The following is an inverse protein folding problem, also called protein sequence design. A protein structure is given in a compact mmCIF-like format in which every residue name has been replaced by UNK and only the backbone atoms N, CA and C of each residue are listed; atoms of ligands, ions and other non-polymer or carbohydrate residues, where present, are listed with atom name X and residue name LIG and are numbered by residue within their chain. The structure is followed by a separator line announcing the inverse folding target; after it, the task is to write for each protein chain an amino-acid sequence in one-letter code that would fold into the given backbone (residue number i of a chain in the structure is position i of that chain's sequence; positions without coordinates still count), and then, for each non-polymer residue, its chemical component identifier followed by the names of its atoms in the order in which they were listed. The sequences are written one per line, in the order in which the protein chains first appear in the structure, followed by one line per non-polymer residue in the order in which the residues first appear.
data_IF_301310883895
#
_entry.id   IF_301310883895
#
_cell.length_a   1.000
_cell.length_b   1.000
_cell.length_c   1.000
_cell.angle_alpha   90.00
_cell.angle_beta   90.00
_cell.angle_gamma   90.00
#
_symmetry.space_group_name_H-M   'P 1'
#
loop_
_entity.id
_entity.type
_entity.pdbx_description
1 polymer ?
#
# COMPACT_ATOMS: atom_id res chain seq x y z
N UNK A 1 -8.65 10.73 -1.29
CA UNK A 1 -7.60 10.21 -2.17
C UNK A 1 -8.12 10.31 -3.78
N UNK A 2 -9.53 10.42 -4.39
CA UNK A 2 -9.84 10.16 -5.55
C UNK A 2 -9.81 11.52 -6.13
N UNK A 3 -10.30 12.38 -5.05
CA UNK A 3 -10.33 14.03 -5.24
C UNK A 3 -9.12 14.09 -5.43
N UNK A 4 -7.62 13.88 -4.31
CA UNK A 4 -6.29 14.65 -4.54
C UNK A 4 -5.63 14.19 -5.65
N UNK A 5 -5.79 12.74 -6.06
CA UNK A 5 -5.58 12.55 -7.67
C UNK A 5 -5.77 13.19 -8.72
N UNK A 6 -7.38 13.36 -8.59
CA UNK A 6 -7.52 14.51 -9.84
C UNK A 6 -6.76 16.33 -9.87
N UNK A 7 -7.44 16.34 -8.60
CA UNK A 7 -6.00 17.48 -8.14
C UNK A 7 -5.01 17.68 -8.65
N UNK A 8 -4.29 16.64 -8.21
CA UNK A 8 -2.92 16.40 -8.45
C UNK A 8 -3.04 16.23 -10.43
N UNK A 9 -3.70 15.36 -10.93
CA UNK A 9 -3.77 15.23 -12.34
C UNK A 9 -3.76 16.68 -12.88
N UNK A 10 -4.61 17.57 -12.13
CA UNK A 10 -4.73 18.92 -13.35
C UNK A 10 -3.52 19.92 -12.56
N UNK A 11 -2.99 19.32 -11.63
CA UNK A 11 -1.88 20.19 -11.13
C UNK A 11 -0.75 19.78 -12.61
N UNK A 12 -0.22 18.75 -12.69
CA UNK A 12 0.49 17.99 -13.36
C UNK A 12 0.12 18.47 -15.18
N UNK A 13 -0.84 18.61 -15.27
CA UNK A 13 -1.28 18.86 -16.54
C UNK A 13 -0.78 20.29 -16.97
N UNK A 14 -0.59 21.40 -16.48
CA UNK A 14 -0.25 22.39 -16.66
C UNK A 14 1.23 22.65 -16.89
N UNK A 15 2.13 21.45 -16.88
CA UNK A 15 3.50 20.86 -16.97
C UNK A 15 3.50 19.95 -18.41
N UNK A 16 3.77 20.65 -19.22
CA UNK A 16 4.13 20.04 -20.51
C UNK A 16 4.24 18.87 -20.68
N UNK A 17 4.07 17.93 -21.51
CA UNK A 17 3.94 16.29 -21.77
C UNK A 17 5.82 15.85 -21.78
N UNK A 18 6.11 15.37 -20.52
CA UNK A 18 7.54 15.48 -20.28
C UNK A 18 7.47 13.97 -20.77
N UNK A 19 8.62 13.72 -22.21
CA UNK A 19 8.98 12.61 -22.58
C UNK A 19 9.59 11.96 -21.30
N UNK A 20 9.44 11.90 -20.01
CA UNK A 20 10.36 11.01 -18.78
C UNK A 20 9.29 11.28 -17.48
N UNK A 21 9.56 10.06 -17.03
CA UNK A 21 8.84 10.06 -15.79
C UNK A 21 9.76 10.18 -14.57
N UNK A 22 9.13 11.16 -13.56
CA UNK A 22 9.79 11.69 -12.86
C UNK A 22 9.05 11.26 -11.40
N UNK A 23 9.12 9.95 -10.93
CA UNK A 23 8.68 9.41 -9.64
C UNK A 23 8.26 10.26 -8.80
N UNK A 24 8.89 11.88 -8.20
CA UNK A 24 9.22 12.27 -7.40
C UNK A 24 8.30 13.76 -7.51
N UNK A 25 7.36 13.66 -8.94
CA UNK A 25 7.13 15.10 -9.89
C UNK A 25 6.26 15.98 -8.43
N UNK A 26 6.57 17.13 -8.46
CA UNK A 26 6.19 18.29 -7.58
C UNK A 26 6.33 17.36 -5.77
N UNK A 27 7.11 16.64 -5.59
CA UNK A 27 7.03 16.12 -4.20
C UNK A 27 7.88 16.52 -3.70
N UNK A 28 9.28 16.65 -4.01
CA UNK A 28 10.37 17.06 -3.71
C UNK A 28 10.78 18.64 -3.33
N UNK A 29 10.94 18.68 -1.93
CA UNK A 29 11.24 20.06 -1.30
C UNK A 29 12.86 20.12 -0.63
N UNK A 30 13.35 21.07 -0.90
CA UNK A 30 14.15 21.80 -0.19
C UNK A 30 14.45 21.89 1.12
N UNK A 31 15.50 20.80 1.76
CA UNK A 31 15.13 21.20 3.46
C UNK A 31 15.51 22.56 4.03
N UNK A 32 16.40 23.48 3.05
CA UNK A 32 16.99 24.64 3.51
C UNK A 32 16.47 26.04 2.77
N UNK A 33 15.65 25.73 2.05
CA UNK A 33 14.51 26.60 1.89
C UNK A 33 13.10 26.60 1.72
N UNK A 34 12.75 25.38 1.52
CA UNK A 34 11.54 25.08 1.41
C UNK A 34 10.96 24.81 0.28
N UNK A 35 11.99 25.11 -0.82
CA UNK A 35 11.03 25.56 -2.06
C UNK A 35 11.39 24.21 -2.57
N UNK A 36 9.95 23.88 -3.88
CA UNK A 36 9.97 22.39 -4.76
C UNK A 36 10.95 22.70 -5.44
N UNK A 37 11.51 21.59 -5.57
CA UNK A 37 12.49 21.21 -6.35
C UNK A 37 12.71 20.50 -7.89
N UNK A 38 13.58 20.92 -8.57
CA UNK A 38 12.77 20.79 -10.42
C UNK A 38 13.25 19.40 -10.71
N UNK A 39 12.64 18.22 -10.94
CA UNK A 39 13.26 17.32 -12.14
C UNK A 39 13.82 17.88 -13.22
N UNK A 40 15.39 17.47 -13.31
CA UNK A 40 15.86 17.04 -15.11
C UNK A 40 16.29 16.06 -15.33
N UNK A 41 16.99 15.71 -15.97
CA UNK A 41 17.63 14.78 -16.96
C UNK A 41 18.94 14.91 -17.55
N UNK A 42 19.43 14.49 -18.39
CA UNK A 42 20.77 14.83 -19.21
C UNK A 42 19.57 14.43 -20.91
N UNK A 43 19.88 14.97 -21.58
CA UNK A 43 19.75 14.80 -23.09
C UNK A 43 19.82 13.26 -23.65
N UNK A 44 19.40 12.74 -24.86
CA UNK A 44 19.49 11.65 -24.97
C UNK A 44 19.15 10.13 -24.90
N UNK A 45 19.48 9.14 -24.77
CA UNK A 45 19.08 7.66 -24.43
C UNK A 45 19.47 7.94 -22.50
N UNK A 46 20.57 8.55 -22.06
CA UNK A 46 20.69 8.31 -20.67
C UNK A 46 20.10 9.42 -19.76
N UNK A 47 18.41 9.99 -20.48
CA UNK A 47 17.78 10.86 -19.77
C UNK A 47 16.55 9.71 -19.25
N UNK A 48 16.95 8.67 -19.20
CA UNK A 48 15.96 7.70 -18.27
C UNK A 48 16.35 6.92 -17.17
N UNK A 49 18.07 6.74 -16.98
CA UNK A 49 18.93 6.36 -15.94
C UNK A 49 18.90 7.62 -15.01
N UNK A 50 19.32 8.28 -15.25
CA UNK A 50 19.91 9.93 -14.70
C UNK A 50 18.87 10.87 -14.48
N UNK A 51 17.73 10.43 -13.31
CA UNK A 51 17.20 11.52 -13.17
C UNK A 51 17.26 12.43 -11.74
N UNK A 52 17.40 13.68 -11.85
CA UNK A 52 17.77 14.11 -10.68
C UNK A 52 16.86 15.53 -10.03
N UNK A 53 16.88 15.31 -8.95
CA UNK A 53 16.02 17.11 -8.62
C UNK A 53 17.00 18.00 -8.32
N UNK A 54 17.08 19.58 -8.51
CA UNK A 54 17.68 20.22 -8.31
C UNK A 54 16.82 21.31 -7.59
N UNK A 55 17.26 21.92 -6.69
CA UNK A 55 17.03 23.26 -5.55
C UNK A 55 17.68 24.74 -6.69
N UNK A 56 16.91 25.68 -6.76
CA UNK A 56 17.37 26.43 -7.67
C UNK A 56 18.44 27.26 -6.83
N UNK A 57 17.73 27.68 -5.65
CA UNK A 57 18.15 28.62 -4.22
C UNK A 57 19.72 28.18 -3.96
N UNK A 58 19.22 27.21 -3.31
CA UNK A 58 20.38 26.35 -2.42
C UNK A 58 21.54 25.67 -3.58
N UNK A 59 21.72 25.74 -5.11
CA UNK A 59 22.35 25.01 -5.84
C UNK A 59 22.36 23.20 -5.64
N UNK A 60 21.86 22.71 -4.91
CA UNK A 60 22.08 21.26 -5.07
C UNK A 60 21.50 20.67 -5.77
N UNK A 61 21.46 18.73 -6.14
CA UNK A 61 21.06 18.10 -6.95
C UNK A 61 21.00 16.84 -6.36
N UNK A 62 20.15 16.15 -6.32
CA UNK A 62 20.16 15.08 -5.75
C UNK A 62 19.40 14.20 -6.74
N UNK A 63 20.36 12.66 -6.91
CA UNK A 63 19.68 11.65 -7.60
C UNK A 63 18.57 11.13 -7.54
N UNK A 64 17.56 10.85 -8.10
CA UNK A 64 16.46 10.03 -7.84
C UNK A 64 16.54 8.70 -7.05
N UNK A 65 16.87 8.13 -7.66
CA UNK A 65 17.72 6.74 -7.01
C UNK A 65 18.34 6.42 -5.33
N UNK A 66 18.84 7.46 -5.33
CA UNK A 66 19.30 8.48 -4.03
C UNK A 66 18.09 8.55 -3.02
N UNK A 67 17.35 9.20 -3.60
CA UNK A 67 16.15 9.14 -2.78
C UNK A 67 15.18 8.01 -2.66
N UNK A 68 15.04 6.98 -3.45
CA UNK A 68 14.57 5.82 -3.80
C UNK A 68 14.84 4.75 -2.14
N UNK A 69 16.84 4.64 -2.14
CA UNK A 69 17.23 4.08 -1.24
C UNK A 69 17.02 4.02 -0.26
N UNK A 70 16.93 5.53 0.26
CA UNK A 70 16.87 6.76 1.83
C UNK A 70 15.32 6.44 2.08
N UNK A 71 14.27 6.25 1.27
CA UNK A 71 12.63 5.83 1.83
C UNK A 71 12.38 4.32 1.01
N UNK A 72 13.34 3.95 1.05
CA UNK A 72 13.37 1.97 0.42
C UNK A 72 12.01 1.69 1.39
N UNK A 73 12.44 1.54 2.89
CA UNK A 73 11.12 1.20 3.76
C UNK A 73 9.99 1.70 3.55
N UNK A 74 9.88 2.79 3.45
CA UNK A 74 8.30 3.79 3.13
C UNK A 74 8.01 2.91 1.72
N UNK A 75 8.90 2.62 1.01
CA UNK A 75 8.24 2.39 -0.33
C UNK A 75 7.76 0.89 -0.39
N UNK A 76 8.52 0.05 0.42
CA UNK A 76 7.49 -1.39 1.03
C UNK A 76 6.68 -1.59 1.48
N UNK A 77 6.37 -0.34 2.53
CA UNK A 77 5.14 -0.32 3.38
C UNK A 77 4.05 -0.12 2.54
N UNK A 78 4.50 1.26 1.86
CA UNK A 78 3.51 1.70 0.45
C UNK A 78 3.21 0.56 -0.02
N UNK A 79 3.94 -0.58 -0.54
CA UNK A 79 3.84 -1.63 -1.86
C UNK A 79 2.88 -2.39 -1.15
N UNK A 80 3.06 -2.90 0.20
CA UNK A 80 2.14 -3.86 1.14
C UNK A 80 1.05 -3.66 1.00
N UNK A 81 0.88 -1.89 1.77
CA UNK A 81 -0.53 -1.29 1.96
C UNK A 81 -1.17 -1.20 1.03
N UNK A 82 -0.57 -0.63 -0.25
CA UNK A 82 -1.68 -0.36 -1.70
C UNK A 82 -2.08 -2.02 -2.44
N UNK A 83 -1.18 -2.99 -1.90
CA UNK A 83 -1.59 -4.61 -2.28
C UNK A 83 -2.73 -5.09 -1.28
N UNK A 84 -2.47 -5.08 -0.17
CA UNK A 84 -4.05 -5.31 1.13
C UNK A 84 -4.90 -4.73 0.86
N UNK A 85 -4.66 -3.55 0.38
CA UNK A 85 -5.84 -2.55 0.65
C UNK A 85 -6.80 -2.49 -0.79
N UNK A 86 -5.93 -2.20 -1.62
CA UNK A 86 -6.68 -2.38 -2.94
C UNK A 86 -6.57 -3.75 -3.63
N UNK A 87 -5.89 -4.85 -3.76
CA UNK A 87 -6.04 -6.12 -4.72
C UNK A 87 -6.28 -6.96 -3.68
N UNK A 88 -6.61 -6.85 -2.38
CA UNK A 88 -6.70 -8.21 -1.71
C UNK A 88 -8.02 -7.19 -1.19
N UNK A 89 -8.25 -6.52 -0.46
CA UNK A 89 -9.33 -5.93 0.52
C UNK A 89 -10.62 -5.02 0.03
N UNK A 90 -10.07 -4.22 -1.11
CA UNK A 90 -11.13 -3.82 -1.60
C UNK A 90 -12.12 -4.09 -2.63
N UNK A 91 -11.93 -5.60 -3.14
CA UNK A 91 -12.39 -6.95 -4.13
C UNK A 91 -13.40 -7.23 -2.60
N UNK A 92 -13.30 -7.44 -1.95
CA UNK A 92 -14.01 -8.31 -0.51
C UNK A 92 -14.96 -6.71 0.51
N UNK A 93 -14.29 -5.69 0.39
CA UNK A 93 -15.22 -5.01 0.68
C UNK A 93 -16.51 -4.29 -0.10
N UNK A 94 -16.06 -4.74 -1.45
CA UNK A 94 -16.82 -4.06 -2.70
C UNK A 94 -17.58 -5.13 -3.06
N UNK A 95 -17.31 -6.02 -2.40
CA UNK A 95 -18.40 -8.04 -2.71
C UNK A 95 -19.33 -7.64 -1.53
N UNK A 96 -18.99 -7.24 -0.02
CA UNK A 96 -19.92 -7.05 1.11
C UNK A 96 -20.94 -6.13 0.57
N UNK A 97 -20.59 -4.95 -0.40
CA UNK A 97 -21.64 -4.00 -0.86
C UNK A 97 -22.16 -4.86 -1.94
N UNK A 98 -23.39 -5.86 -1.86
CA UNK A 98 -23.77 -6.25 -2.98
C UNK A 98 -24.28 -6.02 -4.38
N UNK A 99 -24.20 -4.21 -4.50
CA UNK A 99 -24.99 -3.63 -5.44
C UNK A 99 -24.07 -3.36 -6.13
N UNK A 100 -22.48 -3.30 -5.95
CA UNK A 100 -21.81 -3.31 -7.58
C UNK A 100 -21.36 -5.02 -8.20
N UNK A 101 -21.46 -5.73 -8.30
CA UNK A 101 -21.07 -7.10 -9.12
C UNK A 101 -22.51 -6.67 -10.20
N UNK A 102 -23.54 -6.67 -9.58
CA UNK A 102 -24.72 -6.18 -10.18
C UNK A 102 -24.21 -5.17 -11.50
N UNK A 103 -23.83 -3.95 -10.76
CA UNK A 103 -23.34 -3.40 -11.62
C UNK A 103 -22.08 -3.25 -12.76
N UNK A 104 -21.53 -3.99 -12.22
CA UNK A 104 -20.11 -4.38 -13.53
C UNK A 104 -20.68 -5.22 -14.46
N UNK A 105 -21.34 -6.27 -14.07
CA UNK A 105 -22.13 -7.28 -14.71
C UNK A 105 -23.19 -6.08 -15.89
N UNK A 106 -24.22 -5.50 -15.30
CA UNK A 106 -24.92 -4.46 -16.29
C UNK A 106 -23.55 -3.75 -17.06
N UNK A 107 -22.94 -3.02 -16.87
CA UNK A 107 -21.89 -2.52 -17.61
C UNK A 107 -21.38 -3.53 -18.49
N UNK A 108 -20.88 -4.34 -18.57
CA UNK A 108 -20.76 -5.90 -18.89
C UNK A 108 -21.66 -6.07 -19.94
N UNK A 109 -22.76 -6.37 -20.17
CA UNK A 109 -23.92 -6.55 -20.71
C UNK A 109 -24.16 -5.25 -22.01
N UNK A 110 -23.71 -4.29 -21.35
CA UNK A 110 -23.94 -2.81 -22.04
C UNK A 110 -22.86 -2.80 -23.14
N UNK A 111 -21.28 -3.12 -22.52
CA UNK A 111 -20.75 -3.14 -23.95
C UNK A 111 -20.15 -4.31 -24.25
N UNK A 112 -21.08 -5.04 -24.12
CA UNK A 112 -21.35 -6.04 -25.10
C UNK A 112 -22.06 -6.15 -26.31
N UNK A 113 -23.51 -5.43 -25.81
CA UNK A 113 -24.39 -4.60 -26.92
C UNK A 113 -24.06 -4.04 -27.80
N UNK A 114 -23.00 -2.74 -27.18
CA UNK A 114 -22.33 -2.05 -28.28
C UNK A 114 -21.84 -2.46 -29.20
N UNK A 115 -20.91 -3.74 -28.88
CA UNK A 115 -20.00 -4.35 -29.53
C UNK A 115 -20.38 -5.11 -31.10
N UNK A 116 -21.95 -5.54 -30.57
CA UNK A 116 -22.63 -6.17 -31.19
C UNK A 116 -23.23 -5.28 -32.61
N UNK A 117 -23.32 -3.85 -31.75
CA UNK A 117 -24.40 -2.75 -33.13
C UNK A 117 -22.99 -2.45 -33.91
N UNK A 118 -21.91 -2.35 -33.27
CA UNK A 118 -20.92 -1.96 -34.13
C UNK A 118 -20.52 -2.98 -35.17
N UNK A 119 -20.68 -4.29 -34.62
CA UNK A 119 -20.12 -5.16 -35.56
C UNK A 119 -21.75 -5.23 -36.77
N UNK A 120 -22.59 -5.47 -36.59
CA UNK A 120 -24.06 -4.78 -37.65
C UNK A 120 -23.60 -3.96 -38.53
N UNK A 121 -23.79 -2.73 -37.97
CA UNK A 121 -23.56 -1.39 -38.86
C UNK A 121 -22.25 -1.68 -39.74
N UNK A 122 -20.86 -2.71 -38.99
CA UNK A 122 -20.06 -2.45 -40.09
C UNK A 122 -20.62 -3.82 -41.37
N UNK A 123 -21.40 -5.00 -41.13
CA UNK A 123 -21.67 -5.99 -41.81
C UNK A 123 -22.77 -5.23 -42.69
N UNK A 124 -23.59 -3.89 -42.51
CA UNK A 124 -24.11 -2.97 -43.59
C UNK A 124 -23.67 -2.01 -43.89
N UNK A 125 -22.66 -2.28 -43.99
CA UNK A 125 -21.77 -1.19 -44.87
C UNK A 125 -21.54 0.25 -44.53
N UNK A 126 -22.14 0.79 -43.14
CA UNK A 126 -22.12 1.79 -42.56
C UNK A 126 -20.92 2.07 -42.23
N UNK A 127 -19.80 1.83 -41.51
CA UNK A 127 -18.77 2.44 -41.61
C UNK A 127 -17.53 1.23 -42.12
N UNK A 128 -16.75 2.13 -41.92
CA UNK A 128 -15.43 1.62 -43.19
C UNK A 128 -14.27 0.42 -41.74
N UNK A 129 -13.52 -0.38 -42.54
CA UNK A 129 -12.89 -1.42 -41.63
C UNK A 129 -12.14 -0.87 -40.62
N UNK A 130 -11.52 -0.09 -40.83
CA UNK A 130 -10.39 1.14 -39.93
C UNK A 130 -11.11 1.61 -38.85
N UNK A 131 -12.20 2.16 -38.86
CA UNK A 131 -12.79 2.87 -37.97
C UNK A 131 -13.83 1.93 -37.26
N UNK A 132 -14.35 0.37 -37.70
CA UNK A 132 -14.39 -0.93 -37.11
C UNK A 132 -13.64 -1.22 -36.49
N UNK A 133 -12.02 -1.23 -36.55
CA UNK A 133 -10.81 -2.13 -35.76
C UNK A 133 -10.68 -1.44 -34.61
N UNK A 134 -10.82 0.21 -34.44
CA UNK A 134 -10.29 0.89 -33.62
C UNK A 134 -11.06 0.56 -32.57
N UNK A 135 -12.44 0.67 -32.93
CA UNK A 135 -13.71 1.10 -32.06
C UNK A 135 -14.09 -0.52 -31.23
N UNK A 136 -13.87 -1.09 -31.78
CA UNK A 136 -13.56 -3.27 -31.43
C UNK A 136 -12.61 -3.04 -30.62
N UNK A 137 -11.06 -2.54 -30.48
CA UNK A 137 -10.30 -2.88 -30.05
C UNK A 137 -10.37 -1.79 -28.95
N UNK A 138 -11.24 -0.76 -28.40
CA UNK A 138 -10.98 -0.04 -27.55
C UNK A 138 -12.11 -0.87 -26.35
N UNK A 139 -13.45 -1.15 -27.13
CA UNK A 139 -14.30 -2.10 -26.19
C UNK A 139 -14.03 -3.33 -25.79
N UNK A 140 -12.80 -4.00 -26.56
CA UNK A 140 -12.33 -5.36 -25.77
C UNK A 140 -11.59 -4.73 -25.06
N UNK A 141 -10.71 -3.65 -25.05
CA UNK A 141 -9.54 -3.40 -23.97
C UNK A 141 -10.94 -3.20 -22.70
N UNK A 142 -12.21 -2.95 -22.75
CA UNK A 142 -12.90 -2.35 -21.37
C UNK A 142 -13.16 -3.04 -21.13
N UNK A 143 -13.85 -4.41 -22.13
CA UNK A 143 -14.39 -6.03 -21.43
C UNK A 143 -13.39 -6.55 -20.95
N UNK A 144 -12.10 -6.37 -21.31
CA UNK A 144 -11.09 -7.11 -20.59
C UNK A 144 -10.95 -6.92 -19.30
N UNK A 145 -10.83 -5.38 -19.30
CA UNK A 145 -10.65 -5.11 -17.83
C UNK A 145 -11.58 -5.49 -16.77
N UNK A 146 -12.91 -5.37 -16.91
CA UNK A 146 -14.56 -5.61 -16.25
C UNK A 146 -14.35 -7.04 -16.05
N UNK A 147 -13.39 -7.86 -17.13
CA UNK A 147 -13.36 -9.39 -16.86
C UNK A 147 -12.42 -9.86 -15.54
N UNK A 148 -10.99 -8.84 -15.74
CA UNK A 148 -9.99 -8.98 -15.23
C UNK A 148 -10.26 -8.81 -13.75
N UNK A 149 -11.43 -7.70 -13.49
CA UNK A 149 -11.94 -7.58 -12.10
C UNK A 149 -12.51 -8.73 -11.39
N UNK A 150 -13.31 -9.25 -12.40
CA UNK A 150 -14.56 -10.02 -12.28
C UNK A 150 -13.96 -11.40 -11.82
N UNK A 151 -12.60 -11.55 -12.57
CA UNK A 151 -11.78 -12.78 -12.09
C UNK A 151 -11.11 -12.93 -11.25
N UNK A 152 -10.73 -11.75 -10.99
CA UNK A 152 -9.79 -11.23 -9.60
C UNK A 152 -10.17 -11.88 -8.48
N UNK A 153 -11.68 -11.40 -8.97
CA UNK A 153 -12.34 -11.60 -7.57
C UNK A 153 -13.07 -13.23 -7.12
N UNK A 154 -13.24 -13.89 -8.11
CA UNK A 154 -13.18 -15.59 -8.52
C UNK A 154 -11.70 -15.92 -7.56
N UNK A 155 -10.62 -15.82 -7.39
CA UNK A 155 -9.41 -16.10 -7.16
C UNK A 155 -9.64 -15.98 -5.90
N UNK A 156 -9.98 -14.53 -5.03
CA UNK A 156 -9.78 -14.51 -4.43
C UNK A 156 -11.12 -15.27 -3.01
N UNK A 157 -12.43 -15.83 -4.07
CA UNK A 157 -13.46 -16.23 -3.73
C UNK A 157 -12.83 -17.70 -3.42
N UNK A 158 -12.36 -18.19 -3.81
CA UNK A 158 -11.91 -19.97 -4.08
C UNK A 158 -10.89 -19.84 -3.04
N UNK A 159 -10.06 -18.84 -2.92
CA UNK A 159 -9.10 -19.14 -1.71
C UNK A 159 -9.62 -18.36 -0.78
N UNK A 160 -11.24 -18.12 -0.16
CA UNK A 160 -12.00 -17.66 0.95
C UNK A 160 -11.76 -18.81 1.91
N UNK A 161 -10.60 -18.81 2.87
CA UNK A 161 -10.90 -19.16 4.22
C UNK A 161 -11.24 -17.80 4.69
N UNK A 162 -12.78 -17.99 5.02
CA UNK A 162 -13.07 -16.89 6.11
C UNK A 162 -12.56 -15.62 5.67
N UNK A 163 -12.73 -14.67 4.85
CA UNK A 163 -12.65 -13.28 4.61
C UNK A 163 -13.60 -12.32 5.68
N UNK A 164 -14.38 -12.54 6.68
CA UNK A 164 -14.84 -12.05 7.54
C UNK A 164 -14.11 -11.69 8.59
N UNK A 165 -12.93 -12.62 8.37
CA UNK A 165 -11.76 -11.97 8.96
C UNK A 165 -10.32 -11.21 8.53
N UNK A 166 -10.40 -10.27 7.95
CA UNK A 166 -9.88 -9.82 7.51
C UNK A 166 -8.11 -9.74 7.93
N UNK A 167 -8.22 -9.58 9.37
CA UNK A 167 -7.23 -9.55 10.18
C UNK A 167 -6.10 -10.59 10.11
N UNK A 168 -6.98 -12.31 10.09
CA UNK A 168 -6.47 -13.43 9.61
C UNK A 168 -6.23 -13.79 8.76
N UNK A 169 -6.30 -13.48 7.20
CA UNK A 169 -5.79 -13.48 6.02
C UNK A 169 -4.37 -13.18 5.66
N UNK A 170 -4.14 -11.63 6.62
CA UNK A 170 -3.13 -11.00 6.96
C UNK A 170 -2.08 -11.66 7.25
N UNK A 171 -2.64 -11.96 8.47
CA UNK A 171 -1.24 -12.45 9.83
C UNK A 171 -1.08 -14.36 8.75
N UNK A 172 -1.93 -14.99 8.39
CA UNK A 172 -1.24 -16.08 7.80
C UNK A 172 -0.06 -16.13 7.28
N UNK A 173 -0.40 -14.95 6.13
CA UNK A 173 0.63 -14.43 5.14
C UNK A 173 1.68 -13.99 5.17
N UNK A 174 1.56 -13.12 6.67
CA UNK A 174 2.56 -12.63 7.56
C UNK A 174 3.68 -13.58 7.84
N UNK A 175 3.04 -14.63 8.94
CA UNK A 175 3.42 -16.00 9.44
C UNK A 175 4.25 -16.90 8.29
N UNK A 176 3.58 -16.98 7.39
CA UNK A 176 4.19 -18.09 6.23
C UNK A 176 5.44 -17.38 5.74
N UNK A 177 5.62 -15.67 5.49
CA UNK A 177 7.19 -15.09 5.26
C UNK A 177 8.07 -15.08 6.15
N UNK A 178 7.29 -14.99 7.76
CA UNK A 178 8.52 -14.95 8.53
C UNK A 178 9.11 -16.29 8.76
N UNK A 179 8.30 -17.36 8.10
CA UNK A 179 8.87 -19.01 8.61
C UNK A 179 9.98 -19.21 7.26
N UNK A 180 9.65 -18.09 6.06
CA UNK A 180 10.47 -18.78 5.22
C UNK A 180 11.95 -17.24 4.99
N UNK A 181 11.95 -16.83 6.07
CA UNK A 181 12.82 -15.46 5.71
C UNK A 181 13.08 -14.74 4.80
N UNK A 182 11.67 -14.51 3.82
CA UNK A 182 11.13 -13.47 3.33
C UNK A 182 10.56 -12.49 3.02
N UNK A 183 10.24 -11.41 4.48
CA UNK A 183 9.15 -10.70 4.69
C UNK A 183 9.10 -9.59 3.24
N UNK A 184 10.12 -9.07 2.66
CA UNK A 184 10.06 -8.18 2.03
C UNK A 184 10.58 -8.26 1.29
N UNK A 185 10.31 -9.86 0.29
CA UNK A 185 11.00 -10.28 -0.89
C UNK A 185 9.96 -10.32 -1.68
N UNK A 186 8.48 -10.38 -1.89
CA UNK A 186 7.09 -10.38 -2.32
C UNK A 186 6.92 -8.59 -2.76
N UNK A 187 7.24 -7.87 -1.79
CA UNK A 187 7.21 -6.41 -1.76
C UNK A 187 8.14 -5.51 -3.03
N UNK A 188 9.49 -6.24 -2.67
CA UNK A 188 11.00 -6.44 -3.43
C UNK A 188 10.73 -6.26 -5.28
N UNK A 189 9.94 -7.73 -5.21
CA UNK A 189 9.85 -8.13 -6.08
C UNK A 189 8.41 -7.63 -7.59
N UNK A 190 7.44 -7.39 -6.32
CA UNK A 190 6.19 -6.32 -6.98
C UNK A 190 6.93 -5.13 -7.32
N UNK A 191 7.14 -4.01 -6.50
CA UNK A 191 7.98 -2.69 -6.73
C UNK A 191 8.79 -3.15 -8.10
N UNK A 192 9.67 -3.92 -8.23
CA UNK A 192 10.71 -4.41 -9.11
C UNK A 192 9.61 -4.52 -10.41
N UNK A 193 8.80 -4.77 -10.24
CA UNK A 193 8.23 -5.29 -12.17
C UNK A 193 7.69 -4.67 -12.11
N UNK A 194 7.09 -3.08 -11.26
CA UNK A 194 6.30 -2.23 -11.86
C UNK A 194 6.56 -1.46 -12.67
N UNK A 195 6.35 -0.84 -13.68
CA UNK A 195 6.11 -0.29 -14.67
C UNK A 195 6.62 1.45 -13.62
N UNK A 196 7.52 2.22 -14.14
CA UNK A 196 7.67 3.20 -13.51
C UNK A 196 6.37 5.00 -13.43
N UNK A 197 5.77 4.13 -14.33
CA UNK A 197 4.04 5.33 -14.03
C UNK A 197 3.60 4.59 -13.19
N UNK A 198 3.40 2.85 -12.92
CA UNK A 198 2.58 2.90 -11.59
C UNK A 198 3.46 2.79 -10.42
N UNK A 199 4.82 2.72 -10.48
CA UNK A 199 5.98 3.56 -8.96
C UNK A 199 6.09 4.66 -8.84
N UNK A 200 5.17 5.65 -9.95
CA UNK A 200 4.73 7.35 -9.50
C UNK A 200 3.57 7.72 -9.03
N UNK A 201 2.84 6.69 -9.84
CA UNK A 201 1.04 6.59 -9.31
C UNK A 201 1.39 6.78 -7.61
N UNK A 202 2.10 5.33 -7.31
CA UNK A 202 1.97 5.24 -5.89
C UNK A 202 2.14 6.41 -5.11
N UNK A 203 3.43 7.02 -5.32
CA UNK A 203 3.96 8.06 -4.77
C UNK A 203 2.51 9.51 -4.94
N UNK A 204 2.04 9.68 -6.18
CA UNK A 204 1.30 10.64 -6.55
C UNK A 204 -0.04 10.42 -5.50
N UNK A 205 -0.21 8.99 -5.12
CA UNK A 205 -1.18 8.78 -4.22
C UNK A 205 -1.40 9.19 -2.73
N UNK A 206 -0.07 8.66 -1.98
CA UNK A 206 0.35 8.94 -0.68
C UNK A 206 1.21 9.60 -0.09
N UNK A 207 1.81 10.35 -1.26
CA UNK A 207 3.03 10.99 -0.33
C UNK A 207 2.59 12.93 -1.01
N UNK A 208 2.81 13.60 -0.03
CA UNK A 208 2.43 14.64 -0.16
C UNK A 208 3.69 15.65 -0.72
N UNK A 209 4.93 15.50 0.14
CA UNK A 209 5.88 16.01 0.04
C UNK A 209 6.97 15.07 0.41
N UNK A 210 8.61 15.34 -0.12
CA UNK A 210 9.58 14.85 0.85
C UNK A 210 10.32 16.21 1.06
N UNK A 211 11.09 15.76 2.09
CA UNK A 211 11.86 17.09 2.45
C UNK A 211 13.44 16.57 2.41
N UNK A 212 14.11 17.29 1.49
CA UNK A 212 15.58 16.48 1.50
C UNK A 212 16.85 17.22 1.77
N UNK A 213 17.56 16.73 2.40
CA UNK A 213 18.61 17.94 2.70
C UNK A 213 20.40 16.84 2.31
N UNK A 214 20.98 18.15 2.12
CA UNK A 214 22.55 17.41 1.47
C UNK A 214 23.20 17.59 2.71
N UNK A 215 24.23 16.84 3.15
CA UNK A 215 24.73 17.52 4.52
C UNK A 215 25.81 16.72 4.17
N UNK A 216 27.29 17.70 4.02
CA UNK A 216 28.69 16.62 3.66
C UNK A 216 28.89 15.81 2.45
N UNK A 217 27.77 16.35 1.38
CA UNK A 217 27.91 15.36 0.23
C UNK A 217 27.17 14.25 0.44
N UNK A 218 26.63 13.83 1.30
CA UNK A 218 25.51 12.80 1.63
C UNK A 218 23.79 13.62 1.93
N UNK A 219 23.08 12.38 0.95
CA UNK A 219 21.53 12.85 1.03
C UNK A 219 21.15 12.54 2.09
N UNK A 220 20.05 13.15 3.03
CA UNK A 220 19.79 12.79 4.12
C UNK A 220 17.94 13.19 3.73
N UNK A 221 17.47 12.27 3.81
CA UNK A 221 15.73 12.58 3.84
C UNK A 221 15.21 13.21 5.30
N UNK A 222 14.87 14.46 4.95
CA UNK A 222 14.54 15.03 6.49
C UNK A 222 13.34 14.29 7.14
N UNK A 223 12.00 15.11 6.09
CA UNK A 223 10.55 14.38 6.72
C UNK A 223 9.68 14.31 5.29
N UNK A 224 9.30 12.73 5.25
CA UNK A 224 8.27 12.44 4.63
C UNK A 224 7.03 12.75 4.74
N UNK A 225 6.09 13.34 4.43
CA UNK A 225 4.88 13.65 4.58
C UNK A 225 3.79 13.05 3.70
N UNK A 226 2.52 12.76 4.21
CA UNK A 226 1.69 11.86 3.92
C UNK A 226 0.25 12.43 3.59
N UNK A 227 -0.62 12.14 2.57
CA UNK A 227 -1.38 13.09 2.47
C UNK A 227 -2.56 12.89 3.94
N UNK A 228 -2.86 13.65 3.66
CA UNK A 228 -4.34 14.09 4.85
C UNK A 228 -5.07 12.60 4.59
N UNK A 229 -5.80 12.60 3.39
CA UNK A 229 -6.98 11.69 3.04
C UNK A 229 -6.35 10.17 3.49
N UNK A 230 -4.93 9.80 3.15
CA UNK A 230 -4.26 8.38 3.28
C UNK A 230 -4.52 8.97 4.52
N UNK A 231 -3.56 9.10 5.27
CA UNK A 231 -3.52 8.90 6.58
C UNK A 231 -5.05 8.94 7.29
N UNK A 232 -6.21 9.37 7.08
CA UNK A 232 -7.69 9.17 7.42
C UNK A 232 -7.43 7.63 7.06
N UNK A 233 -7.78 7.39 5.93
CA UNK A 233 -8.08 5.72 5.12
C UNK A 233 -7.36 5.00 6.22
N UNK A 234 -6.02 5.47 6.17
CA UNK A 234 -4.86 4.13 6.97
C UNK A 234 -5.37 4.03 8.34
N UNK A 235 -5.98 5.57 8.93
CA UNK A 235 -6.35 5.39 10.31
C UNK A 235 -7.94 4.40 10.70
N UNK A 236 -8.89 4.37 9.71
CA UNK A 236 -9.78 3.96 9.83
C UNK A 236 -9.89 2.47 9.29
N UNK A 237 -9.09 2.07 8.58
CA UNK A 237 -8.84 0.81 7.93
C UNK A 237 -8.05 -0.12 9.79
N UNK A 238 -7.15 0.53 10.20
CA UNK A 238 -6.13 0.35 11.58
C UNK A 238 -7.58 -0.04 12.60
N UNK A 239 -8.29 1.12 12.96
CA UNK A 239 -9.74 0.66 13.57
C UNK A 239 -10.33 -0.56 13.62
N UNK A 240 -10.49 -0.38 12.38
CA UNK A 240 -11.38 -1.83 11.89
C UNK A 240 -10.26 -2.96 11.66
N UNK A 241 -9.04 -3.13 12.51
CA UNK A 241 -8.72 -4.61 12.59
C UNK A 241 -7.98 -4.76 11.04
N UNK A 242 -8.15 -3.99 10.02
CA UNK A 242 -7.58 -4.54 8.85
C UNK A 242 -6.38 -4.37 8.44
N UNK A 243 -5.60 -2.98 9.16
CA UNK A 243 -4.11 -3.34 9.07
C UNK A 243 -3.76 -2.85 10.67
N UNK A 244 -2.24 -3.74 10.42
CA UNK A 244 -1.66 -3.11 11.86
C UNK A 244 -0.53 -1.54 11.40
N UNK A 245 0.02 -1.42 12.68
CA UNK A 245 1.15 -0.41 12.96
C UNK A 245 2.32 -1.01 13.28
N UNK A 246 3.19 -0.76 12.64
CA UNK A 246 4.82 -0.61 12.78
C UNK A 246 4.82 -0.30 14.18
N UNK A 247 5.44 -0.77 15.00
CA UNK A 247 6.18 -0.32 16.07
C UNK A 247 7.61 -0.69 16.79
N UNK A 248 8.16 0.10 16.92
CA UNK A 248 9.95 -0.31 17.81
C UNK A 248 9.17 -1.30 18.66
N UNK A 249 10.06 -2.43 19.15
CA UNK A 249 10.23 -3.37 20.23
C UNK A 249 11.88 -3.61 20.64
N UNK A 250 11.54 -3.35 21.86
CA UNK A 250 12.86 -3.41 22.10
C UNK A 250 13.22 -4.28 22.94
N UNK A 251 13.46 -5.17 21.70
CA UNK A 251 13.62 -7.29 22.28
C UNK A 251 15.21 -7.53 21.86
N UNK A 252 15.63 -9.18 22.15
CA UNK A 252 16.97 -9.32 21.42
C UNK A 252 17.37 -9.00 20.22
N UNK A 253 16.25 -8.95 19.49
CA UNK A 253 15.99 -10.09 18.23
C UNK A 253 15.59 -8.79 16.82
N UNK A 254 14.51 -8.42 17.66
CA UNK A 254 13.66 -7.96 16.36
C UNK A 254 13.13 -6.18 16.82
N UNK A 255 14.18 -5.40 15.97
CA UNK A 255 13.94 -3.72 16.21
C UNK A 255 12.49 -3.20 16.07
N UNK A 256 11.50 -3.61 15.13
CA UNK A 256 10.35 -3.43 15.46
C UNK A 256 9.24 -4.58 15.00
N UNK A 257 7.70 -4.33 15.70
CA UNK A 257 7.04 -5.54 15.50
C UNK A 257 5.29 -4.89 15.20
N UNK A 258 5.00 -5.84 14.45
CA UNK A 258 2.99 -5.05 14.89
C UNK A 258 2.25 -4.86 15.72
N UNK A 259 1.59 -3.60 15.81
CA UNK A 259 0.62 -3.37 16.89
C UNK A 259 -0.90 -3.44 16.00
N UNK A 260 -2.01 -4.48 16.66
CA UNK A 260 -3.11 -4.01 16.04
C UNK A 260 -3.93 -2.75 17.02
N UNK A 261 -5.18 -2.46 16.50
CA UNK A 261 -6.02 -1.64 17.59
C UNK A 261 -6.58 -2.66 18.75
N UNK A 262 -6.72 -1.71 19.78
CA UNK A 262 -7.08 -2.51 21.01
C UNK A 262 -8.32 -3.36 20.52
N UNK A 263 -8.30 -4.61 21.59
CA UNK A 263 -9.48 -5.96 21.20
C UNK A 263 -9.72 -6.16 22.79
N UNK A 264 -11.20 -6.65 22.54
CA UNK A 264 -11.88 -7.40 24.25
C UNK A 264 -10.95 -8.51 24.11
N UNK A 265 -10.31 -9.10 25.39
CA UNK A 265 -10.59 -10.52 25.50
C UNK A 265 -11.02 -11.84 24.91
N UNK A 266 -12.18 -11.52 24.69
CA UNK A 266 -13.23 -12.25 23.66
C UNK A 266 -12.96 -12.53 22.39
N UNK A 267 -12.86 -11.43 21.90
CA UNK A 267 -11.91 -11.04 20.54
C UNK A 267 -10.97 -11.51 19.92
N UNK A 268 -10.09 -11.21 20.97
CA UNK A 268 -8.69 -12.16 21.42
C UNK A 268 -8.37 -13.81 21.00
N UNK A 269 -9.79 -14.08 22.11
CA UNK A 269 -9.40 -15.34 21.86
C UNK A 269 -10.25 -16.56 21.04
N UNK A 270 -11.16 -15.36 20.62
CA UNK A 270 -12.02 -15.83 19.05
C UNK A 270 -10.84 -15.80 18.15
N UNK A 271 -10.34 -14.69 17.78
CA UNK A 271 -9.33 -14.96 16.77
C UNK A 271 -7.88 -15.73 16.57
N UNK A 272 -7.22 -16.17 17.96
CA UNK A 272 -6.68 -16.57 18.47
C UNK A 272 -6.66 -17.96 17.50
N UNK A 273 -7.95 -18.57 18.33
CA UNK A 273 -8.68 -20.11 18.00
C UNK A 273 -8.63 -20.60 16.50
N UNK A 274 -9.09 -19.44 15.71
CA UNK A 274 -9.40 -19.10 14.05
C UNK A 274 -7.38 -19.52 13.50
N UNK A 275 -6.51 -18.56 14.29
CA UNK A 275 -4.81 -18.16 13.47
C UNK A 275 -4.44 -19.96 13.99
N UNK A 276 -4.92 -20.66 15.12
CA UNK A 276 -4.64 -21.88 15.75
C UNK A 276 -4.54 -22.59 14.68
N UNK A 277 -6.01 -22.97 13.88
CA UNK A 277 -5.87 -23.88 12.74
C UNK A 277 -5.25 -23.76 11.35
N UNK A 278 -4.18 -23.01 11.55
CA UNK A 278 -3.41 -22.90 10.51
C UNK A 278 -1.89 -22.77 10.92
N UNK A 279 -1.75 -22.00 11.91
CA UNK A 279 -0.49 -22.40 12.15
C UNK A 279 -0.42 -22.61 13.65
N UNK A 280 0.83 -23.70 14.28
CA UNK A 280 1.00 -23.53 16.04
C UNK A 280 1.77 -22.25 15.93
N UNK A 281 0.73 -21.49 17.12
CA UNK A 281 0.85 -20.54 17.30
C UNK A 281 0.98 -20.13 19.02
N UNK A 282 2.00 -19.52 19.75
CA UNK A 282 2.09 -19.27 21.26
C UNK A 282 1.71 -17.79 21.48
N UNK A 283 0.74 -17.56 22.66
CA UNK A 283 0.01 -16.71 22.96
C UNK A 283 0.27 -16.37 24.45
N UNK A 284 0.29 -15.01 24.86
CA UNK A 284 0.93 -14.76 26.29
C UNK A 284 0.38 -13.24 26.36
N UNK A 285 -0.40 -12.90 27.58
CA UNK A 285 -0.74 -11.92 27.92
C UNK A 285 0.53 -11.32 29.02
N UNK A 286 0.66 -9.61 28.18
CA UNK A 286 2.08 -9.07 29.40
C UNK A 286 1.72 -7.87 29.27
N UNK A 287 2.34 -7.38 30.32
CA UNK A 287 2.31 -5.58 30.78
C UNK A 287 3.21 -4.94 30.09
N UNK A 288 2.96 -3.97 29.02
CA UNK A 288 3.52 -3.18 28.49
C UNK A 288 4.11 -2.40 28.91
N UNK A 289 5.70 -1.80 29.34
CA UNK A 289 6.04 -0.85 29.65
C UNK A 289 6.69 0.49 28.73
N UNK A 290 6.77 1.54 28.66
CA UNK A 290 7.63 2.41 28.19
C UNK A 290 8.43 3.04 28.40
N UNK A 291 9.63 3.31 27.73
CA UNK A 291 10.84 3.68 28.14
C UNK A 291 10.36 5.97 27.80
N UNK A 292 11.80 6.29 28.15
CA UNK A 292 11.54 8.06 27.99
C UNK A 292 11.50 8.29 26.26
N UNK A 293 11.29 7.12 25.44
CA UNK A 293 11.68 7.41 24.21
C UNK A 293 10.27 6.92 23.46
N UNK A 294 9.66 6.54 24.27
CA UNK A 294 8.04 6.03 24.19
C UNK A 294 8.34 4.67 23.02
N UNK A 295 9.40 3.88 23.12
CA UNK A 295 9.63 2.36 22.90
C UNK A 295 8.83 1.13 23.82
N UNK A 296 8.26 0.49 22.99
CA UNK A 296 7.81 -0.62 23.78
C UNK A 296 8.50 -1.89 24.24
N UNK A 297 8.72 -2.22 25.70
CA UNK A 297 9.18 -3.26 25.93
C UNK A 297 8.16 -4.30 27.29
N UNK A 298 8.09 -5.64 26.60
CA UNK A 298 7.63 -6.59 26.60
C UNK A 298 8.15 -7.04 27.92
N UNK A 299 7.90 -7.02 29.37
CA UNK A 299 8.35 -8.27 30.34
C UNK A 299 8.18 -9.26 30.04
N UNK A 300 8.83 -10.16 28.94
CA UNK A 300 8.61 -11.26 28.61
C UNK A 300 10.00 -12.37 28.51
N UNK A 301 9.90 -13.18 29.47
CA UNK A 301 10.56 -14.26 29.24
C UNK A 301 10.47 -15.14 28.02
N UNK A 302 10.63 -14.72 26.97
CA UNK A 302 10.67 -15.92 25.48
C UNK A 302 11.73 -17.25 26.13
N UNK A 303 10.73 -18.37 26.06
CA UNK A 303 12.09 -19.73 25.20
C UNK A 303 12.48 -18.66 24.11
N UNK A 304 13.80 -19.11 24.11
CA UNK A 304 14.91 -18.55 23.03
C UNK A 304 14.72 -18.64 21.98
N UNK A 305 13.70 -18.99 21.40
CA UNK A 305 13.65 -19.90 19.78
C UNK A 305 12.16 -18.96 19.51
N UNK A 306 11.40 -18.38 20.31
CA UNK A 306 9.57 -17.65 20.07
C UNK A 306 9.92 -16.80 19.11
N UNK A 307 9.91 -15.98 17.60
CA UNK A 307 9.67 -15.13 16.55
C UNK A 307 8.55 -14.28 16.99
N UNK A 308 8.35 -13.19 17.85
CA UNK A 308 7.35 -12.39 18.28
C UNK A 308 6.61 -11.66 17.07
N UNK A 309 5.87 -12.09 16.36
CA UNK A 309 4.50 -11.40 15.67
C UNK A 309 4.22 -9.92 15.35
N UNK A 310 3.53 -10.32 16.52
CA UNK A 310 2.18 -9.15 17.12
C UNK A 310 2.18 -9.03 18.31
N UNK A 311 1.71 -8.25 18.62
CA UNK A 311 0.99 -7.00 20.02
C UNK A 311 -0.17 -6.70 19.41
N UNK A 312 -1.20 -6.98 20.10
CA UNK A 312 -2.75 -6.96 20.77
C UNK A 312 -3.17 -6.10 21.98
N UNK A 313 -3.25 -5.11 21.99
CA UNK A 313 -3.85 -4.23 23.04
C UNK A 313 -4.90 -4.37 23.84
N UNK A 314 -4.87 -5.01 25.05
CA UNK A 314 -6.47 -5.80 25.52
C UNK A 314 -7.26 -4.26 25.94
N UNK A 315 -8.49 -4.84 25.86
CA UNK A 315 -9.74 -3.68 26.63
C UNK A 315 -9.98 -3.41 27.63
N UNK A 316 -9.44 -2.75 28.88
CA UNK A 316 -9.49 -3.09 30.18
C UNK A 316 -11.09 -1.86 30.28
N UNK A 317 -12.29 -2.72 31.04
CA UNK A 317 -13.32 -2.14 31.52
C UNK A 317 -13.15 -1.31 32.56
N UNK A 318 -12.05 -1.03 33.37
CA UNK A 318 -11.38 -0.11 34.49
C UNK A 318 -11.11 1.03 33.79
N UNK A 319 -11.96 2.04 34.63
CA UNK A 319 -11.36 4.07 34.29
C UNK A 319 -9.68 4.09 34.66
N UNK A 320 -9.27 3.37 35.23
CA UNK A 320 -7.88 3.91 35.84
C UNK A 320 -7.07 2.44 36.37
N UNK A 321 -6.31 2.34 35.14
CA UNK A 321 -5.00 1.48 35.60
C UNK A 321 -4.34 2.28 34.79
N UNK A 322 -2.60 2.56 35.56
CA UNK A 322 -1.73 3.16 34.56
C UNK A 322 -0.76 1.99 34.16
N UNK A 323 -1.33 1.03 33.88
CA UNK A 323 -0.66 -0.61 33.37
C UNK A 323 -1.31 -0.80 32.02
N UNK A 324 -1.05 -1.14 31.02
CA UNK A 324 -1.69 -1.35 29.75
C UNK A 324 -1.35 -3.12 29.56
N UNK A 325 -2.20 -3.60 29.57
CA UNK A 325 -1.79 -5.41 29.03
C UNK A 325 -2.10 -5.43 27.73
N UNK A 326 -1.15 -6.30 27.05
CA UNK A 326 -1.36 -6.66 25.82
C UNK A 326 -1.62 -8.16 25.45
N UNK A 327 -2.10 -8.72 24.73
CA UNK A 327 -1.89 -10.06 24.14
C UNK A 327 -0.51 -10.07 23.13
N UNK A 328 0.54 -10.89 23.50
CA UNK A 328 1.54 -11.23 22.45
C UNK A 328 1.55 -12.50 21.93
N UNK A 329 1.79 -12.90 20.19
CA UNK A 329 1.54 -13.51 19.66
C UNK A 329 3.06 -14.00 19.06
N UNK A 330 3.27 -14.89 19.14
CA UNK A 330 4.81 -15.67 18.66
C UNK A 330 4.82 -17.16 17.73
N UNK A 331 5.50 -17.06 17.15
CA UNK A 331 5.85 -18.50 16.12
C UNK A 331 7.18 -19.22 16.22
#
# INVERSE_FOLDING_TARGET
MWLDCQNQKGKNSRNYTRSIVYLFLQKVHCSKCHVLMAGRSPGGNKKYDYVYYRCHNCKMHINENEIINQIKKIILDLVEYDFLVRDIFAPVLVNQLSDSKDNLNKELNNLNKQKSRIKEAYKNGVVELEEFAEDIKLIDSKIKNIVEKLNSDNIIIENSLDLDDKNLYRDINKIKQIKINEYYKDQIMLWISWSKEKQQELFMKYIESIELEMNNGKIKVGRVNFKKSFLQEYSTLFFKNVIDMETNLVSNNNNSINITYLQTREEIENYINKLRKYYDIDYYEVEVKYDENNNIYLDYESNKEDNVIKIIPIKENKKFRNKLNCGVIAV
#
